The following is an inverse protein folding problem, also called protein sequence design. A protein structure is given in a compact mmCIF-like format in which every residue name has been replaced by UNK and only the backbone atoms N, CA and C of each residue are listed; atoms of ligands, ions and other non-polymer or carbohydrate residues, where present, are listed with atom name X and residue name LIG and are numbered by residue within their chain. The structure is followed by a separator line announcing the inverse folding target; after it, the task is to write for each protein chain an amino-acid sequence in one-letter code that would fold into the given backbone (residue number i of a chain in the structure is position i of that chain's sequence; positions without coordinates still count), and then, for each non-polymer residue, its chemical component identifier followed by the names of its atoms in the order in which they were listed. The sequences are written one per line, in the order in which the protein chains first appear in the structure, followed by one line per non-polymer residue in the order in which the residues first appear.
data_IF_198424941914
#
_entry.id   IF_198424941914
#
_cell.length_a   1.000
_cell.length_b   1.000
_cell.length_c   1.000
_cell.angle_alpha   90.00
_cell.angle_beta   90.00
_cell.angle_gamma   90.00
#
_symmetry.space_group_name_H-M   'P 1'
#
loop_
_entity.id
_entity.type
_entity.pdbx_description
1 polymer ?
#
# COMPACT_ATOMS: atom_id res chain seq x y z
N UNK A 1 -11.20 2.08 -2.60
CA UNK A 1 -12.28 0.88 -2.15
C UNK A 1 -12.95 0.75 -3.50
N UNK A 2 -13.81 1.95 -3.48
CA UNK A 2 -15.14 1.56 -4.90
C UNK A 2 -14.32 1.83 -6.36
N UNK A 3 -13.59 2.17 -6.79
CA UNK A 3 -12.39 2.77 -7.56
C UNK A 3 -11.81 1.00 -8.21
N UNK A 4 -11.69 0.32 -6.93
CA UNK A 4 -10.72 -0.74 -6.90
C UNK A 4 -12.17 -1.74 -7.26
N UNK A 5 -13.23 -1.76 -6.52
CA UNK A 5 -14.19 -2.37 -7.24
C UNK A 5 -14.69 -2.51 -8.71
N UNK A 6 -14.70 -1.04 -9.06
CA UNK A 6 -15.20 -0.39 -10.36
C UNK A 6 -14.00 -1.36 -11.75
N UNK A 7 -12.69 -1.15 -11.24
CA UNK A 7 -11.86 -1.97 -12.12
C UNK A 7 -11.55 -3.32 -11.94
N UNK A 8 -12.20 -3.70 -11.23
CA UNK A 8 -12.54 -5.43 -11.01
C UNK A 8 -13.61 -5.80 -11.81
N UNK A 9 -14.52 -5.15 -11.43
CA UNK A 9 -16.27 -5.10 -12.28
C UNK A 9 -16.05 -4.92 -13.93
N UNK A 10 -15.20 -4.16 -14.35
CA UNK A 10 -14.97 -3.59 -15.59
C UNK A 10 -13.63 -4.75 -16.27
N UNK A 11 -12.92 -5.09 -15.90
CA UNK A 11 -11.52 -5.77 -16.42
C UNK A 11 -11.84 -7.18 -16.44
N UNK A 12 -12.88 -8.15 -15.19
CA UNK A 12 -12.68 -9.36 -14.92
C UNK A 12 -14.27 -9.94 -15.00
N UNK A 13 -15.24 -8.70 -15.80
CA UNK A 13 -16.11 -9.26 -15.66
C UNK A 13 -17.44 -9.59 -14.83
N UNK A 14 -17.18 -9.18 -13.80
CA UNK A 14 -17.75 -9.61 -12.38
C UNK A 14 -19.36 -8.97 -11.98
N UNK A 15 -19.84 -9.85 -11.24
CA UNK A 15 -21.10 -8.85 -10.63
C UNK A 15 -20.44 -7.92 -9.57
N UNK A 16 -21.13 -7.08 -8.71
CA UNK A 16 -21.24 -6.17 -8.31
C UNK A 16 -20.50 -6.65 -6.75
N UNK A 17 -20.92 -8.00 -6.03
CA UNK A 17 -21.22 -8.62 -5.34
C UNK A 17 -19.40 -9.29 -5.48
N UNK A 18 -19.64 -9.78 -6.28
CA UNK A 18 -18.18 -11.17 -7.01
C UNK A 18 -16.91 -9.98 -6.61
N UNK A 19 -16.88 -8.69 -7.34
CA UNK A 19 -15.84 -7.73 -7.00
C UNK A 19 -15.81 -7.28 -5.86
N UNK A 20 -16.34 -7.04 -5.27
CA UNK A 20 -16.25 -6.53 -4.18
C UNK A 20 -15.87 -7.31 -2.84
N UNK A 21 -16.14 -9.15 -3.16
CA UNK A 21 -15.49 -10.12 -2.43
C UNK A 21 -14.01 -9.79 -2.95
N UNK A 22 -13.65 -9.79 -4.25
CA UNK A 22 -12.46 -10.04 -4.71
C UNK A 22 -11.63 -8.87 -4.37
N UNK A 23 -11.94 -7.94 -4.16
CA UNK A 23 -11.56 -6.33 -3.77
C UNK A 23 -11.23 -6.47 -2.50
N UNK A 24 -11.80 -7.51 -1.52
CA UNK A 24 -11.43 -7.60 -0.08
C UNK A 24 -10.61 -8.36 0.01
N UNK A 25 -10.60 -9.45 -0.88
CA UNK A 25 -9.49 -10.86 -0.36
C UNK A 25 -8.14 -10.12 -1.05
N UNK A 26 -8.04 -9.12 -2.14
CA UNK A 26 -6.91 -8.28 -2.31
C UNK A 26 -6.41 -7.59 -1.17
N UNK A 27 -7.12 -7.31 -0.46
CA UNK A 27 -6.61 -5.81 0.48
C UNK A 27 -6.31 -6.73 1.38
N UNK A 28 -6.77 -8.14 1.89
CA UNK A 28 -6.39 -8.82 2.99
C UNK A 28 -5.03 -9.14 2.75
N UNK A 29 -4.79 -10.12 1.16
CA UNK A 29 -3.97 -10.41 0.89
C UNK A 29 -2.76 -9.72 1.10
N UNK A 30 -2.51 -8.53 0.68
CA UNK A 30 -2.06 -7.15 0.87
C UNK A 30 -1.38 -7.44 2.15
N UNK A 31 -2.30 -7.12 2.85
CA UNK A 31 -2.15 -7.04 4.34
C UNK A 31 -1.48 -8.08 5.19
N UNK A 32 -1.56 -9.02 4.74
CA UNK A 32 -0.88 -10.12 5.10
C UNK A 32 0.67 -10.58 4.86
N UNK A 33 1.03 -9.65 3.68
CA UNK A 33 2.08 -9.55 3.01
C UNK A 33 3.32 -8.57 3.39
N UNK A 34 2.53 -7.83 4.45
CA UNK A 34 3.08 -5.95 4.39
C UNK A 34 3.20 -5.93 5.87
N UNK A 35 4.59 -5.86 6.31
CA UNK A 35 4.70 -5.61 7.75
C UNK A 35 3.59 -4.75 8.50
N UNK A 36 3.76 -4.89 9.73
CA UNK A 36 2.44 -4.50 10.44
C UNK A 36 3.11 -2.75 9.73
N UNK A 37 3.81 -2.10 10.24
CA UNK A 37 4.02 -0.56 10.16
C UNK A 37 3.52 -0.28 8.97
N UNK A 38 3.30 -0.97 7.88
CA UNK A 38 2.92 -0.06 7.02
C UNK A 38 1.15 -0.73 6.76
N UNK A 39 0.61 -1.33 7.53
CA UNK A 39 -1.05 -1.94 7.38
C UNK A 39 -1.60 -0.10 6.99
N UNK A 40 -1.34 0.92 8.01
CA UNK A 40 -1.97 2.07 7.84
C UNK A 40 -1.67 2.79 6.59
N UNK A 41 -0.60 2.02 5.66
CA UNK A 41 -0.33 2.92 4.61
C UNK A 41 -1.12 2.14 3.15
N UNK A 42 -0.97 0.68 3.51
CA UNK A 42 -1.71 -0.12 2.53
C UNK A 42 -3.69 0.79 2.89
N UNK A 43 -4.13 0.99 3.87
CA UNK A 43 -5.27 1.46 4.02
C UNK A 43 -5.54 3.00 3.73
N UNK A 44 -4.37 3.74 3.41
CA UNK A 44 -4.37 4.98 2.39
C UNK A 44 -4.47 5.31 1.60
N UNK A 45 -3.32 3.94 0.91
CA UNK A 45 -3.49 4.02 -0.43
C UNK A 45 -4.70 3.42 -1.12
N UNK A 46 -5.17 2.26 -0.56
CA UNK A 46 -6.79 1.74 -0.76
C UNK A 46 -7.85 2.84 -0.62
N UNK A 47 -7.52 3.70 -0.36
CA UNK A 47 -8.56 5.12 0.10
C UNK A 47 -8.57 6.03 -0.62
N UNK A 48 -7.20 6.02 -1.58
CA UNK A 48 -6.57 7.04 -2.47
C UNK A 48 -6.00 8.17 -1.94
N UNK A 49 -5.51 8.17 -0.46
CA UNK A 49 -5.29 8.81 0.06
C UNK A 49 -3.67 8.80 0.57
N UNK A 50 -3.38 7.88 -0.27
CA UNK A 50 -1.59 7.64 -0.33
C UNK A 50 -0.77 8.33 -0.71
N UNK A 51 -0.05 9.43 0.15
CA UNK A 51 0.58 10.29 -0.29
C UNK A 51 2.09 10.06 -0.23
N UNK A 52 2.71 9.54 -1.62
CA UNK A 52 3.83 9.05 -1.57
C UNK A 52 4.98 10.04 -1.17
N UNK A 53 4.61 11.40 -1.28
CA UNK A 53 5.74 12.59 -1.18
C UNK A 53 5.55 12.84 0.16
N UNK A 54 4.56 12.55 1.23
CA UNK A 54 4.26 12.38 2.79
C UNK A 54 4.96 10.89 3.21
N UNK A 55 5.33 10.06 2.80
CA UNK A 55 5.71 8.66 2.78
C UNK A 55 6.99 8.93 2.49
N UNK A 56 7.53 9.39 1.55
CA UNK A 56 9.33 9.84 1.76
C UNK A 56 9.83 10.88 2.03
N UNK A 57 8.49 12.04 2.74
CA UNK A 57 9.02 13.14 3.50
C UNK A 57 9.57 12.88 4.79
N UNK A 58 8.35 11.88 5.28
CA UNK A 58 8.37 11.02 6.92
C UNK A 58 9.79 10.20 6.94
N UNK A 59 9.77 9.79 5.68
CA UNK A 59 11.20 8.53 5.65
C UNK A 59 12.12 9.33 5.52
N UNK A 60 12.20 10.49 5.10
CA UNK A 60 13.68 11.17 4.14
C UNK A 60 13.71 12.64 5.08
N UNK A 61 12.66 12.98 6.08
CA UNK A 61 12.28 14.33 6.96
C UNK A 61 13.12 14.20 8.53
N UNK A 62 13.62 13.50 9.02
CA UNK A 62 14.44 12.98 9.85
C UNK A 62 16.03 12.85 9.69
N UNK A 63 16.51 14.14 9.84
CA UNK A 63 17.66 14.90 10.17
C UNK A 63 18.39 14.00 8.83
N UNK A 64 18.94 15.36 8.13
CA UNK A 64 19.65 15.59 7.12
C UNK A 64 20.70 14.86 6.93
N UNK A 65 21.82 13.58 7.64
CA UNK A 65 22.76 13.09 7.84
C UNK A 65 22.66 11.60 7.64
N UNK A 66 21.49 11.15 7.22
CA UNK A 66 21.46 9.27 6.79
C UNK A 66 20.15 9.25 5.85
N UNK A 67 20.81 8.44 4.54
CA UNK A 67 20.09 8.72 3.53
C UNK A 67 19.25 7.64 4.03
N UNK A 68 17.88 7.68 3.55
CA UNK A 68 16.78 6.28 3.49
C UNK A 68 17.28 5.20 2.64
N UNK A 69 18.19 5.35 2.30
CA UNK A 69 19.25 4.18 1.29
C UNK A 69 19.95 3.48 1.68
N UNK A 70 20.57 4.17 2.84
CA UNK A 70 21.99 3.80 3.72
C UNK A 70 20.99 2.90 4.68
N UNK A 71 20.12 3.22 5.31
CA UNK A 71 19.16 2.39 6.49
C UNK A 71 19.06 1.25 5.55
N UNK A 72 18.80 0.95 4.12
CA UNK A 72 17.91 0.07 3.48
C UNK A 72 18.55 -0.54 3.20
N UNK A 73 19.70 -0.44 2.77
CA UNK A 73 21.62 -0.92 2.38
C UNK A 73 21.78 -1.85 3.46
N UNK A 74 21.47 -0.96 4.85
CA UNK A 74 21.97 -1.75 6.18
C UNK A 74 21.26 -2.63 6.24
N UNK A 75 19.64 -2.79 6.16
CA UNK A 75 18.94 -4.08 6.14
C UNK A 75 18.85 -5.15 5.42
N UNK A 76 19.27 -5.06 3.98
CA UNK A 76 19.45 -5.68 3.10
C UNK A 76 20.97 -6.06 2.39
N UNK A 77 22.15 -5.68 3.46
CA UNK A 77 23.31 -5.90 3.85
C UNK A 77 23.82 -6.88 4.96
N UNK A 78 22.94 -7.82 5.04
CA UNK A 78 23.35 -8.79 6.13
C UNK A 78 23.29 -10.25 5.74
#
# INVERSE_FOLDING_TARGET
MQELINTIKEKANLSEEDATKAAQAAVDFVKSKVPPFFADKIEELINGKFDLGAMMGGFGGGNAGESPLDKLGSMFGK
#
